data_IF_593062784419
#
_entry.id   IF_593062784419
#
_cell.length_a   1.000
_cell.length_b   1.000
_cell.length_c   1.000
_cell.angle_alpha   90.00
_cell.angle_beta   90.00
_cell.angle_gamma   90.00
#
_symmetry.space_group_name_H-M   'P 1'
#
loop_
_entity.id
_entity.type
_entity.pdbx_description
1 polymer ?
#
# COMPACT_ATOMS: atom_id res chain seq x y z
N UNK A 1 -19.16 -34.30 -1.09
CA UNK A 1 -18.66 -33.03 -1.38
C UNK A 1 -18.33 -31.98 -0.85
N UNK A 2 -17.41 -30.98 -0.24
CA UNK A 2 -17.96 -29.95 0.25
C UNK A 2 -18.73 -28.79 -0.81
N UNK A 3 -19.48 -27.98 -0.23
CA UNK A 3 -20.50 -27.26 -0.90
C UNK A 3 -19.54 -26.44 -1.39
N UNK A 4 -19.61 -25.85 -3.32
CA UNK A 4 -19.15 -24.79 -3.65
C UNK A 4 -18.99 -23.88 -2.88
N UNK A 5 -17.86 -22.83 -2.73
CA UNK A 5 -17.81 -21.35 -1.91
C UNK A 5 -19.34 -20.75 -2.40
N UNK A 6 -20.07 -20.23 -1.29
CA UNK A 6 -20.91 -19.39 -1.82
C UNK A 6 -20.70 -18.04 -1.96
N UNK A 7 -21.03 -17.52 -3.18
CA UNK A 7 -20.70 -16.20 -3.64
C UNK A 7 -20.44 -14.84 -2.39
N UNK A 8 -19.69 -13.85 -1.89
CA UNK A 8 -20.04 -12.92 -1.07
C UNK A 8 -19.93 -11.63 -2.00
N UNK A 9 -21.36 -10.86 -1.77
CA UNK A 9 -20.88 -9.35 -2.23
C UNK A 9 -20.76 -8.67 -0.73
N UNK A 10 -19.49 -7.82 -0.75
CA UNK A 10 -19.04 -6.54 0.68
C UNK A 10 -18.92 -5.83 -0.07
N UNK A 11 -19.24 -4.56 0.56
CA UNK A 11 -18.80 -3.14 0.41
C UNK A 11 -18.22 -1.78 0.96
N UNK A 12 -17.30 -1.64 0.09
CA UNK A 12 -16.57 -0.62 0.95
C UNK A 12 -16.64 0.41 0.30
N UNK A 13 -15.70 1.74 0.60
CA UNK A 13 -15.34 3.12 0.13
C UNK A 13 -14.68 2.95 -0.96
N UNK A 14 -15.28 3.44 -2.52
CA UNK A 14 -14.56 3.53 -3.60
C UNK A 14 -13.21 4.79 -3.41
N UNK A 15 -12.29 4.66 -4.04
CA UNK A 15 -11.48 5.13 -3.61
C UNK A 15 -10.56 5.77 -5.67
N UNK A 16 -10.37 4.84 -5.66
CA UNK A 16 -9.72 4.26 -7.29
C UNK A 16 -10.63 3.75 -8.26
N UNK A 17 -11.08 4.60 -9.56
CA UNK A 17 -12.22 3.68 -10.37
C UNK A 17 -11.17 2.61 -11.20
N UNK A 18 -12.69 1.98 -11.79
CA UNK A 18 -12.19 0.87 -12.93
C UNK A 18 -13.01 -0.11 -11.87
N UNK A 19 -12.77 -1.56 -13.05
CA UNK A 19 -12.89 -2.77 -12.49
C UNK A 19 -11.87 -3.86 -12.96
N UNK A 20 -12.44 -4.87 -12.30
CA UNK A 20 -10.95 -5.74 -12.08
C UNK A 20 -11.74 -7.03 -11.43
N UNK A 21 -10.99 -8.13 -12.28
CA UNK A 21 -10.96 -9.05 -11.99
C UNK A 21 -9.75 -9.89 -12.14
N UNK A 22 -9.84 -10.85 -10.47
CA UNK A 22 -7.69 -11.24 -10.34
C UNK A 22 -8.23 -12.71 -9.16
N UNK A 23 -6.99 -12.60 -8.58
CA UNK A 23 -6.94 -13.55 -7.41
C UNK A 23 -6.57 -12.79 -6.65
N UNK A 24 -7.09 -13.01 -4.90
CA UNK A 24 -6.80 -12.45 -3.82
C UNK A 24 -4.95 -13.48 -3.33
N UNK A 25 -4.28 -12.16 -3.31
CA UNK A 25 -3.00 -11.91 -2.30
C UNK A 25 -3.60 -11.46 -0.76
N UNK A 26 -3.48 -12.04 0.31
CA UNK A 26 -3.82 -11.97 1.28
C UNK A 26 -2.17 -11.11 2.07
N UNK A 27 -2.39 -10.01 1.79
CA UNK A 27 -1.02 -9.66 2.62
C UNK A 27 -1.11 -9.57 4.01
N UNK A 28 -0.62 -10.63 5.04
CA UNK A 28 -0.49 -11.03 6.60
C UNK A 28 0.11 -9.69 7.48
N UNK A 29 -0.65 -8.92 7.44
CA UNK A 29 0.38 -7.54 8.31
C UNK A 29 0.26 -7.98 9.98
N UNK A 30 -0.96 -8.75 10.36
CA UNK A 30 -1.04 -8.96 11.91
C UNK A 30 0.04 -10.03 12.67
N UNK A 31 -0.02 -11.16 11.26
CA UNK A 31 0.45 -12.58 12.13
C UNK A 31 2.64 -11.94 12.13
N UNK A 32 3.02 -11.04 11.49
CA UNK A 32 4.41 -11.00 11.47
C UNK A 32 4.52 -10.26 12.97
N UNK A 33 3.24 -9.34 13.52
CA UNK A 33 3.62 -8.57 14.21
C UNK A 33 3.37 -9.17 15.51
N UNK A 34 2.76 -10.01 15.97
CA UNK A 34 2.52 -11.18 17.08
C UNK A 34 3.46 -12.45 16.61
N UNK A 35 4.60 -12.57 16.89
CA UNK A 35 5.45 -13.73 17.35
C UNK A 35 5.41 -13.96 18.94
N UNK A 36 5.10 -15.28 19.30
CA UNK A 36 4.86 -15.57 20.41
C UNK A 36 6.37 -15.47 21.02
N UNK A 37 6.57 -16.43 22.58
CA UNK A 37 7.79 -16.36 23.15
C UNK A 37 8.15 -17.72 22.75
N UNK A 38 9.69 -17.49 22.00
CA UNK A 38 10.76 -18.55 21.73
C UNK A 38 11.94 -18.34 22.47
N UNK A 39 12.13 -19.27 23.30
CA UNK A 39 13.30 -19.49 24.13
C UNK A 39 14.68 -20.23 23.28
N UNK A 40 15.99 -19.31 23.32
CA UNK A 40 17.33 -19.98 22.47
C UNK A 40 17.66 -20.59 23.81
N UNK A 41 18.99 -21.39 23.58
CA UNK A 41 19.85 -21.86 24.33
C UNK A 41 21.08 -20.38 24.42
N UNK A 42 21.91 -20.41 25.71
CA UNK A 42 22.47 -19.03 26.16
C UNK A 42 23.42 -19.51 25.31
N UNK A 43 24.22 -20.35 24.43
CA UNK A 43 25.05 -20.48 24.12
C UNK A 43 25.05 -19.62 22.52
N UNK A 44 23.67 -19.82 22.27
CA UNK A 44 23.20 -19.38 21.01
C UNK A 44 23.22 -17.46 20.76
N UNK A 45 23.11 -16.67 22.11
CA UNK A 45 22.62 -15.76 22.20
C UNK A 45 23.80 -14.60 21.42
N UNK A 46 24.66 -15.06 21.25
CA UNK A 46 25.90 -14.04 20.37
C UNK A 46 25.27 -14.30 18.64
N UNK A 47 25.21 -15.50 18.62
CA UNK A 47 24.82 -16.07 17.04
C UNK A 47 23.38 -15.12 16.80
N UNK A 48 22.44 -15.37 17.60
CA UNK A 48 21.62 -14.53 16.96
C UNK A 48 20.92 -12.80 17.57
N UNK A 49 22.00 -12.21 18.22
CA UNK A 49 22.07 -10.63 18.44
C UNK A 49 22.89 -10.46 17.00
N UNK A 50 24.28 -11.20 16.50
CA UNK A 50 24.48 -11.14 15.02
C UNK A 50 23.32 -11.02 13.96
N UNK A 51 22.56 -12.05 13.85
CA UNK A 51 21.70 -12.15 13.17
C UNK A 51 20.69 -10.68 13.10
N UNK A 52 20.24 -10.28 14.25
CA UNK A 52 19.54 -9.44 14.38
C UNK A 52 20.15 -8.05 13.88
N UNK A 53 21.43 -7.64 13.98
CA UNK A 53 22.61 -6.66 13.43
C UNK A 53 22.42 -6.95 12.47
N UNK A 54 22.65 -8.18 11.45
CA UNK A 54 22.47 -8.26 10.34
C UNK A 54 21.25 -7.39 9.42
N UNK A 55 20.07 -8.17 9.92
CA UNK A 55 19.01 -7.89 9.49
C UNK A 55 18.55 -6.33 9.90
N UNK A 56 19.20 -5.74 10.91
CA UNK A 56 18.51 -4.58 10.89
C UNK A 56 19.38 -3.41 10.15
N UNK A 57 20.88 -3.95 9.57
CA UNK A 57 21.50 -3.58 8.82
C UNK A 57 20.67 -3.55 6.94
N UNK A 58 20.35 -4.77 6.67
CA UNK A 58 19.68 -4.88 5.60
C UNK A 58 18.39 -4.34 5.68
N UNK A 59 17.65 -3.88 6.15
CA UNK A 59 16.54 -3.16 7.09
C UNK A 59 16.53 -1.71 6.51
N UNK A 60 17.94 -1.13 6.90
CA UNK A 60 18.32 0.62 7.01
C UNK A 60 18.50 0.58 5.11
N UNK A 61 19.17 -0.21 4.69
CA UNK A 61 19.95 -0.50 3.56
C UNK A 61 18.84 -0.30 2.31
N UNK A 62 17.42 -1.37 2.26
CA UNK A 62 15.84 -1.17 1.91
C UNK A 62 15.44 0.20 2.27
N UNK A 63 15.55 0.66 2.64
CA UNK A 63 14.85 2.21 3.27
C UNK A 63 16.01 3.14 2.52
N UNK A 64 17.07 3.33 2.73
CA UNK A 64 17.79 3.92 1.91
C UNK A 64 17.68 4.12 0.47
N UNK A 65 17.35 2.91 -0.17
CA UNK A 65 17.35 2.55 -1.62
C UNK A 65 15.79 3.25 -1.67
N UNK A 66 14.44 2.95 -0.87
CA UNK A 66 13.47 3.32 -1.13
C UNK A 66 13.50 4.79 -1.30
N UNK A 67 14.47 5.16 -0.25
CA UNK A 67 14.31 6.88 -0.02
C UNK A 67 15.17 7.52 -1.16
N UNK A 68 15.99 7.17 -1.77
CA UNK A 68 16.51 7.62 -2.84
C UNK A 68 15.58 7.61 -4.28
N UNK A 69 15.18 6.52 -4.36
CA UNK A 69 13.87 6.09 -5.20
C UNK A 69 12.72 6.87 -5.39
N UNK A 70 12.26 7.22 -4.08
CA UNK A 70 10.84 7.83 -3.69
C UNK A 70 11.51 9.45 -3.98
N UNK A 71 12.84 9.96 -3.72
CA UNK A 71 12.97 11.29 -3.68
C UNK A 71 12.71 12.14 -5.44
N UNK A 72 12.86 10.52 -6.20
CA UNK A 72 12.39 11.13 -7.68
C UNK A 72 11.45 11.24 -7.98
N UNK A 73 10.43 10.30 -7.48
CA UNK A 73 9.04 9.68 -7.89
C UNK A 73 8.11 10.23 -7.50
N UNK A 74 8.12 10.85 -5.87
CA UNK A 74 7.23 10.60 -5.18
C UNK A 74 7.05 12.03 -3.99
N UNK A 75 7.82 12.53 -4.21
CA UNK A 75 8.19 14.41 -3.86
C UNK A 75 8.60 13.87 -1.92
N UNK A 76 9.34 15.15 -1.83
CA UNK A 76 9.79 15.34 -0.63
C UNK A 76 9.26 14.19 0.99
N UNK A 77 7.75 14.55 1.33
CA UNK A 77 7.19 14.04 2.27
C UNK A 77 6.71 12.59 2.11
N UNK A 78 6.73 11.63 1.17
CA UNK A 78 6.67 10.21 1.06
C UNK A 78 8.19 9.84 1.71
N UNK A 79 9.38 10.70 1.15
CA UNK A 79 10.74 10.42 1.55
C UNK A 79 11.37 10.57 3.19
N UNK A 80 10.28 11.08 3.64
CA UNK A 80 10.75 11.87 5.14
C UNK A 80 10.54 10.92 5.92
N UNK A 81 9.59 9.46 5.79
CA UNK A 81 9.05 8.01 6.30
C UNK A 81 9.95 7.39 6.77
N UNK A 82 10.58 7.11 5.34
CA UNK A 82 12.27 6.47 5.01
C UNK A 82 13.18 7.37 6.24
N UNK A 83 13.15 8.07 6.37
CA UNK A 83 13.94 8.67 7.49
C UNK A 83 13.62 8.55 8.94
N UNK A 84 12.02 8.64 8.97
CA UNK A 84 12.18 8.65 10.17
C UNK A 84 12.11 6.66 10.61
N UNK A 85 12.10 5.89 9.75
CA UNK A 85 12.49 4.66 10.02
C UNK A 85 13.40 4.32 10.06
N UNK A 86 14.35 4.61 9.38
CA UNK A 86 16.25 4.91 9.30
C UNK A 86 16.62 5.00 10.80
N UNK A 87 16.13 6.50 11.48
CA UNK A 87 16.10 7.04 12.64
C UNK A 87 16.06 6.02 13.57
N UNK A 88 14.77 5.46 13.85
CA UNK A 88 13.88 4.40 14.59
C UNK A 88 14.75 3.24 14.63
N UNK A 89 15.45 2.49 13.48
CA UNK A 89 16.47 1.62 13.54
C UNK A 89 17.82 2.05 13.67
N UNK A 90 18.25 2.87 14.37
CA UNK A 90 19.26 3.74 15.11
C UNK A 90 19.05 3.65 16.85
N UNK A 91 17.68 4.13 16.77
CA UNK A 91 17.01 4.40 18.29
C UNK A 91 18.06 3.44 19.40
N UNK A 92 18.68 4.23 19.84
CA UNK A 92 18.59 3.31 21.44
C UNK A 92 18.08 2.94 22.24
N UNK A 93 16.83 3.57 22.14
CA UNK A 93 15.15 3.59 22.89
C UNK A 93 15.03 2.24 22.68
N UNK A 94 15.44 1.77 21.19
CA UNK A 94 14.30 0.83 20.53
C UNK A 94 15.52 -0.39 20.42
N UNK A 95 16.66 -0.16 20.38
CA UNK A 95 17.79 -1.23 20.29
C UNK A 95 18.45 -1.71 21.29
N UNK A 96 18.50 -1.11 22.76
CA UNK A 96 19.20 -1.82 23.76
C UNK A 96 17.94 -2.74 24.39
N UNK A 97 16.74 -2.68 24.71
CA UNK A 97 15.33 -3.35 25.08
C UNK A 97 15.77 -4.80 24.02
N UNK A 98 15.98 -4.98 23.00
CA UNK A 98 15.99 -5.91 22.18
C UNK A 98 17.00 -6.89 22.61
N UNK A 99 18.03 -6.06 22.28
CA UNK A 99 19.89 -6.70 22.57
C UNK A 99 19.36 -7.25 23.94
N UNK A 100 19.16 -6.47 24.90
CA UNK A 100 18.47 -7.37 26.50
C UNK A 100 17.90 -8.21 26.10
N UNK A 101 17.11 -8.27 25.68
CA UNK A 101 15.81 -9.57 26.17
C UNK A 101 16.85 -10.76 25.12
N UNK A 102 17.16 -10.69 24.15
CA UNK A 102 18.22 -12.00 23.43
C UNK A 102 19.25 -11.99 23.93
N UNK A 103 20.37 -11.11 24.61
CA UNK A 103 21.17 -11.30 25.91
C UNK A 103 20.93 -12.01 26.85
N UNK A 104 19.79 -11.27 27.77
CA UNK A 104 19.44 -11.96 28.95
C UNK A 104 18.30 -12.67 29.59
N UNK A 105 17.61 -12.48 28.20
CA UNK A 105 15.85 -13.25 28.66
C UNK A 105 16.14 -14.50 27.70
N UNK A 106 17.29 -14.86 27.24
CA UNK A 106 17.78 -15.51 25.81
C UNK A 106 16.23 -16.31 25.03
N UNK A 107 15.75 -15.51 24.30
CA UNK A 107 14.40 -15.23 23.61
C UNK A 107 14.80 -14.93 22.22
N UNK A 108 14.53 -15.32 21.22
CA UNK A 108 14.97 -15.14 19.87
C UNK A 108 14.54 -13.30 19.11
N UNK A 109 15.31 -13.26 18.51
CA UNK A 109 15.40 -12.06 17.93
C UNK A 109 13.92 -11.89 17.43
N UNK A 110 13.39 -12.48 16.69
CA UNK A 110 11.84 -12.10 16.44
C UNK A 110 10.94 -11.91 17.27
N UNK A 111 10.88 -12.86 18.56
CA UNK A 111 9.99 -12.48 19.63
C UNK A 111 10.73 -11.16 20.26
N UNK A 112 11.85 -10.91 20.97
CA UNK A 112 12.50 -9.13 21.10
C UNK A 112 11.74 -8.16 20.47
N UNK A 113 12.42 -8.28 19.10
CA UNK A 113 11.93 -7.20 18.05
C UNK A 113 10.24 -6.86 18.13
N UNK A 114 9.16 -8.03 18.11
CA UNK A 114 7.86 -7.60 17.98
C UNK A 114 7.48 -7.49 19.35
N UNK A 115 7.95 -7.91 20.30
CA UNK A 115 7.48 -7.74 21.68
C UNK A 115 7.91 -5.83 22.17
N UNK A 116 9.15 -5.36 21.77
CA UNK A 116 9.32 -4.55 22.10
C UNK A 116 8.77 -2.94 21.13
N UNK A 117 8.52 -3.48 19.58
CA UNK A 117 7.95 -2.42 19.32
C UNK A 117 6.37 -2.48 19.71
N UNK A 118 5.73 -3.50 19.85
CA UNK A 118 4.33 -3.43 19.64
C UNK A 118 3.99 -2.66 21.34
N UNK A 119 5.10 -3.28 22.09
CA UNK A 119 4.66 -2.12 23.60
C UNK A 119 5.13 -0.73 23.55
N UNK A 120 5.77 -0.31 22.49
CA UNK A 120 6.38 1.08 22.15
C UNK A 120 4.87 1.14 21.39
N UNK A 121 4.15 0.72 20.44
CA UNK A 121 3.18 1.10 19.44
C UNK A 121 2.10 1.40 20.60
N UNK A 122 1.89 0.48 21.67
CA UNK A 122 0.94 0.37 22.67
C UNK A 122 0.75 2.00 23.49
N UNK A 123 2.32 1.95 23.96
CA UNK A 123 2.48 3.23 24.38
C UNK A 123 2.16 4.49 23.77
N UNK A 124 2.09 4.48 22.43
CA UNK A 124 1.95 5.77 21.62
C UNK A 124 0.99 5.98 21.12
N UNK A 125 -0.15 4.61 21.27
CA UNK A 125 -1.34 4.79 21.02
C UNK A 125 -2.23 5.36 22.12
N UNK A 126 -1.43 5.33 23.60
CA UNK A 126 -2.71 5.95 24.32
C UNK A 126 -1.63 7.80 24.47
N UNK A 127 -1.00 7.97 23.84
CA UNK A 127 -0.12 10.03 24.27
C UNK A 127 -1.42 10.58 23.64
N UNK A 128 -1.38 11.49 24.57
CA UNK A 128 -2.65 12.86 24.50
C UNK A 128 -2.30 13.48 23.50
N UNK A 129 -0.97 13.41 22.51
CA UNK A 129 -0.75 14.22 21.74
C UNK A 129 -1.06 13.01 20.43
N UNK A 130 -1.36 13.96 19.01
CA UNK A 130 -2.33 12.62 18.17
C UNK A 130 -1.25 12.73 16.82
N UNK A 131 0.09 13.23 17.14
CA UNK A 131 1.35 13.16 16.45
C UNK A 131 1.98 11.78 16.47
N UNK A 132 1.97 11.59 18.28
CA UNK A 132 2.13 10.08 18.44
C UNK A 132 1.38 9.15 18.04
N UNK A 133 0.04 9.20 18.24
CA UNK A 133 -0.77 8.25 17.60
C UNK A 133 -0.52 8.22 16.47
N UNK A 134 -0.28 8.82 15.42
CA UNK A 134 -0.59 9.07 13.86
C UNK A 134 0.96 7.65 13.43
N UNK A 135 2.09 7.82 14.46
CA UNK A 135 2.96 7.16 14.27
C UNK A 135 3.15 5.39 14.81
N UNK A 136 1.77 4.87 15.05
CA UNK A 136 1.44 3.65 16.01
C UNK A 136 1.57 2.60 14.34
N UNK A 137 1.52 3.46 13.16
CA UNK A 137 1.39 2.80 11.87
C UNK A 137 2.46 2.41 11.51
N UNK A 138 3.67 3.28 11.40
CA UNK A 138 4.92 3.73 11.36
C UNK A 138 5.65 2.40 12.03
N UNK A 139 5.28 2.14 13.68
CA UNK A 139 5.92 1.47 14.30
C UNK A 139 5.30 -0.12 13.36
N UNK A 140 4.31 -0.14 13.31
CA UNK A 140 3.97 -1.54 13.06
C UNK A 140 4.91 -2.03 11.31
N UNK A 141 5.26 -1.03 10.56
CA UNK A 141 5.60 -1.43 9.67
C UNK A 141 6.94 -1.61 9.60
N UNK A 142 7.63 -0.42 10.39
CA UNK A 142 9.26 -0.91 11.07
C UNK A 142 9.47 -2.63 11.77
N UNK A 143 8.10 -2.92 12.43
CA UNK A 143 8.18 -4.55 13.36
C UNK A 143 8.08 -5.47 11.60
N UNK A 144 7.27 -4.97 10.57
CA UNK A 144 6.83 -6.09 9.76
C UNK A 144 8.41 -6.34 8.67
N UNK A 145 8.46 -5.06 8.94
CA UNK A 145 10.03 -5.21 7.86
C UNK A 145 11.13 -5.73 8.60
N UNK A 146 11.54 -5.76 9.73
CA UNK A 146 12.73 -6.23 10.67
C UNK A 146 12.73 -7.66 10.40
N UNK A 147 11.42 -8.34 11.09
CA UNK A 147 10.45 -9.52 10.90
C UNK A 147 10.47 -10.51 9.92
N UNK A 148 10.43 -9.51 8.77
CA UNK A 148 10.76 -10.27 7.57
C UNK A 148 12.04 -10.45 7.24
N UNK A 149 13.36 -9.44 7.40
CA UNK A 149 14.37 -9.55 7.02
C UNK A 149 15.21 -11.32 8.34
N UNK A 150 14.37 -10.95 9.92
CA UNK A 150 14.74 -11.85 10.63
C UNK A 150 14.72 -13.23 10.17
N UNK A 151 13.88 -13.42 9.70
CA UNK A 151 12.66 -15.08 9.15
C UNK A 151 13.48 -15.38 7.78
N UNK A 152 13.86 -15.22 7.53
CA UNK A 152 14.68 -15.16 6.22
C UNK A 152 13.65 -15.32 4.94
N UNK A 153 12.42 -15.43 5.43
CA UNK A 153 11.14 -15.11 4.31
C UNK A 153 11.67 -13.77 3.84
N UNK A 154 12.47 -13.59 2.56
CA UNK A 154 11.73 -12.08 1.92
C UNK A 154 10.18 -11.91 2.20
N UNK A 155 9.77 -10.67 2.94
CA UNK A 155 8.37 -10.60 2.46
C UNK A 155 8.11 -10.38 1.13
N UNK A 156 6.95 -11.37 0.89
CA UNK A 156 6.84 -12.38 -0.23
C UNK A 156 6.84 -10.90 -1.26
N UNK A 157 7.72 -10.71 -1.77
CA UNK A 157 7.98 -9.45 -2.19
C UNK A 157 6.98 -9.11 -3.13
N UNK A 158 5.73 -8.10 -3.08
CA UNK A 158 4.71 -7.81 -4.17
C UNK A 158 5.39 -7.73 -5.57
N UNK A 159 6.28 -7.50 -5.91
CA UNK A 159 7.41 -7.58 -6.68
C UNK A 159 7.28 -9.29 -7.76
N UNK A 160 7.21 -10.16 -6.58
CA UNK A 160 6.95 -11.44 -6.78
C UNK A 160 5.54 -12.14 -6.87
N UNK A 161 4.48 -11.60 -7.08
CA UNK A 161 3.33 -11.87 -6.72
C UNK A 161 2.49 -12.61 -8.44
N UNK A 162 2.09 -13.50 -8.91
CA UNK A 162 1.23 -13.60 -10.02
C UNK A 162 0.72 -12.77 -10.79
N UNK A 163 0.77 -12.59 -11.95
CA UNK A 163 -0.25 -11.70 -12.79
C UNK A 163 -1.73 -11.24 -12.32
N UNK A 164 -2.57 -10.66 -12.28
CA UNK A 164 -3.96 -10.58 -11.87
C UNK A 164 -4.06 -10.78 -10.71
N UNK A 165 -3.20 -10.24 -10.08
CA UNK A 165 -3.23 -10.54 -8.52
C UNK A 165 -4.03 -8.99 -7.59
N UNK A 166 -4.93 -9.03 -7.14
CA UNK A 166 -5.88 -8.16 -6.06
C UNK A 166 -5.17 -8.29 -4.77
N UNK A 167 -4.33 -7.00 -4.29
CA UNK A 167 -3.71 -7.05 -2.81
C UNK A 167 -5.44 -6.93 -1.76
N UNK A 168 -4.84 -8.04 -1.36
CA UNK A 168 -5.99 -7.54 0.03
C UNK A 168 -5.22 -7.03 1.57
N UNK A 169 -5.27 -6.61 1.90
CA UNK A 169 -4.78 -6.25 3.40
C UNK A 169 -5.73 -5.55 4.51
N UNK A 170 -5.20 -5.63 5.52
CA UNK A 170 -6.06 -4.87 6.82
C UNK A 170 -6.03 -2.80 6.64
N UNK A 171 -5.06 -2.68 6.15
CA UNK A 171 -4.67 -1.19 5.57
C UNK A 171 -3.48 -1.19 4.82
N UNK A 172 -2.29 -0.57 4.17
CA UNK A 172 -1.40 -0.26 3.04
C UNK A 172 -0.87 0.92 3.38
N UNK A 173 0.56 0.64 3.60
CA UNK A 173 1.48 1.80 4.20
C UNK A 173 1.70 2.19 2.68
N UNK A 174 2.47 3.39 2.60
CA UNK A 174 3.20 3.78 1.40
C UNK A 174 4.07 2.83 1.12
N UNK A 175 5.02 2.68 2.07
CA UNK A 175 5.97 1.80 1.68
C UNK A 175 5.90 0.24 0.66
N UNK A 176 4.34 -0.40 1.95
CA UNK A 176 3.91 -1.41 0.60
C UNK A 176 3.46 -0.80 -0.50
N UNK A 177 2.62 0.04 -0.90
CA UNK A 177 1.99 0.24 -2.04
C UNK A 177 3.35 0.67 -3.25
N UNK A 178 4.70 1.38 -3.06
CA UNK A 178 5.67 1.60 -3.27
C UNK A 178 6.28 0.52 -3.96
N UNK A 179 6.37 -0.73 -3.26
CA UNK A 179 6.91 -1.76 -3.47
C UNK A 179 5.77 -2.65 -4.48
N UNK A 180 4.80 -1.96 -4.49
CA UNK A 180 3.72 -2.45 -5.76
C UNK A 180 4.33 -2.96 -7.83
N UNK A 181 4.37 -4.12 -8.10
CA UNK A 181 4.57 -4.46 -9.56
C UNK A 181 3.07 -4.03 -10.24
N UNK A 182 3.20 -2.95 -10.97
CA UNK A 182 2.09 -2.85 -11.55
C UNK A 182 1.51 -3.89 -12.65
N UNK A 183 2.76 -3.99 -13.09
CA UNK A 183 2.29 -4.91 -14.45
C UNK A 183 1.74 -6.65 -13.55
N UNK A 184 1.59 -6.95 -12.66
CA UNK A 184 1.07 -7.96 -11.50
C UNK A 184 -0.37 -7.50 -10.96
N UNK A 185 0.05 -6.55 -10.40
CA UNK A 185 -0.98 -6.33 -9.29
C UNK A 185 -2.24 -5.42 -10.15
N UNK A 186 -3.21 -5.90 -9.80
CA UNK A 186 -4.36 -4.91 -11.02
C UNK A 186 -5.67 -4.30 -10.33
N UNK A 187 -5.10 -4.34 -8.25
CA UNK A 187 -6.25 -3.69 -7.92
C UNK A 187 -5.94 -4.01 -6.26
N UNK A 188 -6.57 -3.60 -5.54
CA UNK A 188 -6.32 -3.81 -3.89
C UNK A 188 -7.67 -3.34 -3.40
N UNK A 189 -7.66 -4.08 -1.99
CA UNK A 189 -9.08 -4.14 -1.22
C UNK A 189 -8.16 -4.10 0.37
N UNK A 190 -8.79 -2.77 1.05
CA UNK A 190 -8.37 -2.56 2.54
C UNK A 190 -9.46 -2.98 3.56
N UNK A 191 -9.64 -3.39 5.02
CA UNK A 191 -10.44 -3.08 5.64
C UNK A 191 -10.33 -1.85 6.31
N UNK A 192 -9.68 -1.39 6.72
CA UNK A 192 -9.49 0.54 7.35
C UNK A 192 -9.52 1.25 6.01
N UNK A 193 -9.25 2.02 6.52
CA UNK A 193 -9.37 3.32 5.62
C UNK A 193 -10.49 4.14 5.30
N UNK A 194 -10.13 5.39 4.50
CA UNK A 194 -11.72 6.40 3.75
C UNK A 194 -10.63 7.13 2.65
N UNK A 195 -11.95 7.71 2.52
CA UNK A 195 -11.43 8.77 0.85
C UNK A 195 -10.03 9.59 1.47
N UNK A 196 -10.31 10.27 2.26
CA UNK A 196 -8.62 11.01 2.43
C UNK A 196 -7.51 10.17 3.25
N UNK A 197 -7.61 8.94 2.97
CA UNK A 197 -6.68 8.00 3.55
C UNK A 197 -5.18 8.02 2.76
N UNK A 198 -3.97 7.87 3.50
CA UNK A 198 -3.10 7.39 2.52
C UNK A 198 -3.07 6.97 1.40
N UNK A 199 -4.17 5.22 1.44
CA UNK A 199 -3.95 4.22 0.86
C UNK A 199 -5.17 4.69 -0.37
N UNK A 200 -6.05 5.61 0.36
CA UNK A 200 -6.96 6.01 -1.22
C UNK A 200 -5.79 7.12 -2.32
N UNK A 201 -5.00 8.04 -1.32
CA UNK A 201 -4.49 8.68 -2.43
C UNK A 201 -3.34 8.12 -3.18
N UNK A 202 -3.17 7.30 -2.92
CA UNK A 202 -1.96 5.60 -3.46
C UNK A 202 -2.28 5.46 -4.55
N UNK A 203 -3.69 5.28 -4.16
CA UNK A 203 -4.58 4.28 -5.37
C UNK A 203 -4.69 5.15 -6.26
N UNK A 204 -5.43 6.38 -5.90
CA UNK A 204 -5.37 7.67 -7.28
C UNK A 204 -4.12 7.47 -8.34
N UNK A 205 -3.09 7.53 -7.30
CA UNK A 205 -1.33 7.87 -8.17
C UNK A 205 -1.32 6.59 -8.90
N UNK A 206 -1.45 5.50 -8.61
CA UNK A 206 -1.24 4.78 -8.74
C UNK A 206 -2.24 3.82 -10.38
N UNK A 207 -3.22 4.35 -10.31
CA UNK A 207 -4.44 4.41 -11.01
C UNK A 207 -5.14 2.60 -10.91
N UNK A 208 -5.27 2.52 -9.82
CA UNK A 208 -4.93 0.77 -9.83
C UNK A 208 -6.67 0.52 -9.33
N UNK A 209 -7.72 -0.01 -9.50
CA UNK A 209 -9.09 0.04 -8.98
C UNK A 209 -9.09 -0.43 -7.67
N UNK A 210 -10.07 0.42 -6.37
CA UNK A 210 -9.52 0.21 -4.84
C UNK A 210 -10.58 0.34 -4.73
N UNK A 211 -10.71 -0.45 -3.36
CA UNK A 211 -11.91 0.09 -2.71
C UNK A 211 -11.26 -0.46 -1.16
N UNK A 212 -11.59 0.52 0.10
CA UNK A 212 -11.48 1.04 1.15
C UNK A 212 -12.22 0.95 2.13
N UNK A 213 -12.06 0.83 3.44
CA UNK A 213 -13.01 0.07 4.40
C UNK A 213 -13.88 -0.58 4.57
N UNK A 214 -13.72 -2.06 3.49
CA UNK A 214 -14.21 -3.01 3.82
C UNK A 214 -14.76 -4.02 4.46
N UNK A 215 -13.76 -3.26 6.04
CA UNK A 215 -14.25 -3.91 7.65
C UNK A 215 -13.52 -4.96 7.59
N UNK A 216 -13.51 -5.95 7.51
CA UNK A 216 -13.57 -7.43 8.00
C UNK A 216 -12.63 -8.40 6.34
N UNK A 217 -12.79 -8.23 5.34
CA UNK A 217 -12.47 -8.69 4.11
C UNK A 217 -11.11 -9.52 4.23
N UNK A 218 -10.40 -8.92 5.12
CA UNK A 218 -8.85 -9.81 5.68
C UNK A 218 -9.34 -11.27 6.29
N UNK A 219 -10.52 -11.70 6.92
CA UNK A 219 -11.06 -12.75 7.79
C UNK A 219 -11.70 -13.15 6.66
N UNK A 220 -12.25 -12.83 5.73
CA UNK A 220 -13.12 -13.71 4.65
C UNK A 220 -12.87 -14.18 3.65
N UNK A 221 -11.31 -13.74 3.09
CA UNK A 221 -10.88 -13.62 1.61
C UNK A 221 -9.68 -14.79 2.14
N UNK A 222 -9.32 -15.47 1.01
CA UNK A 222 -8.02 -16.52 1.14
C UNK A 222 -7.07 -16.36 0.06
N UNK A 223 -6.27 -16.90 0.34
CA UNK A 223 -5.27 -16.47 -0.88
C UNK A 223 -5.47 -17.30 -2.13
N UNK A 224 -5.28 -16.93 -3.31
CA UNK A 224 -5.56 -17.58 -4.95
C UNK A 224 -7.22 -17.40 -4.88
N UNK A 225 -8.06 -16.96 -4.21
CA UNK A 225 -9.53 -16.42 -3.97
C UNK A 225 -9.81 -16.00 -5.35
N UNK A 226 -10.71 -16.15 -6.18
CA UNK A 226 -11.36 -15.23 -7.09
C UNK A 226 -11.95 -14.23 -6.68
N UNK A 227 -11.42 -12.98 -7.03
CA UNK A 227 -12.29 -12.20 -6.56
C UNK A 227 -12.88 -10.98 -7.87
N UNK A 228 -13.35 -10.00 -7.98
CA UNK A 228 -14.12 -8.67 -8.76
C UNK A 228 -14.02 -7.44 -7.68
N UNK A 229 -12.93 -6.78 -7.72
CA UNK A 229 -13.29 -5.47 -7.62
C UNK A 229 -14.02 -4.61 -8.01
N UNK A 230 -14.86 -3.84 -7.95
CA UNK A 230 -15.89 -2.21 -8.64
C UNK A 230 -15.20 -1.31 -7.85
N UNK A 231 -14.29 -0.26 -8.10
CA UNK A 231 -13.64 0.71 -7.98
C UNK A 231 -14.64 1.85 -8.27
N UNK A 232 -15.63 1.44 -9.03
CA UNK A 232 -16.74 2.56 -9.78
C UNK A 232 -17.54 3.04 -8.15
N UNK A 233 -18.03 1.51 -7.85
CA UNK A 233 -19.30 1.46 -6.81
C UNK A 233 -19.04 0.95 -5.62
N UNK A 234 -17.31 0.54 -4.97
CA UNK A 234 -17.04 0.16 -4.47
C UNK A 234 -17.97 -1.12 -3.57
N UNK A 235 -17.41 -1.84 -5.02
CA UNK A 235 -18.60 -3.54 -4.44
C UNK A 235 -17.36 -4.25 -4.62
N UNK A 236 -17.24 -5.36 -3.91
CA UNK A 236 -16.27 -6.35 -3.96
C UNK A 236 -17.03 -7.98 -3.76
N UNK A 237 -16.31 -8.74 -4.92
CA UNK A 237 -17.80 -10.26 -4.81
C UNK A 237 -16.41 -10.98 -4.75
N UNK A 238 -16.51 -11.94 -4.31
CA UNK A 238 -15.56 -12.93 -3.18
C UNK A 238 -16.17 -14.22 -3.98
N UNK A 239 -15.64 -15.52 -4.72
CA UNK A 239 -16.23 -16.29 -5.51
C UNK A 239 -17.26 -16.12 -6.22
N UNK A 240 -16.86 -15.00 -7.23
CA UNK A 240 -18.33 -14.89 -8.05
C UNK A 240 -18.14 -16.36 -9.32
N UNK A 241 -19.61 -16.70 -9.68
CA UNK A 241 -20.14 -17.24 -10.67
C UNK A 241 -19.97 -17.37 -12.24
N UNK A 242 -19.86 -18.06 -12.98
CA UNK A 242 -20.13 -17.69 -14.29
C UNK A 242 -20.37 -16.63 -14.38
N UNK A 243 -21.53 -16.59 -14.12
CA UNK A 243 -22.15 -15.58 -15.08
C UNK A 243 -21.86 -14.06 -14.34
N UNK A 244 -21.87 -13.87 -13.28
CA UNK A 244 -21.50 -12.61 -12.51
C UNK A 244 -19.71 -12.23 -13.28
N UNK A 245 -19.18 -13.43 -13.58
CA UNK A 245 -17.79 -13.41 -13.95
C UNK A 245 -17.80 -12.93 -15.77
N UNK A 246 -18.86 -13.18 -16.30
CA UNK A 246 -19.17 -13.19 -17.72
C UNK A 246 -19.77 -11.52 -17.57
N UNK A 247 -20.87 -11.37 -16.86
CA UNK A 247 -20.87 -9.96 -16.59
C UNK A 247 -19.93 -8.93 -16.89
N UNK A 248 -18.94 -8.90 -15.69
CA UNK A 248 -17.95 -8.36 -15.17
C UNK A 248 -16.93 -8.40 -15.98
N UNK A 249 -16.80 -8.89 -17.15
CA UNK A 249 -15.66 -9.01 -18.41
C UNK A 249 -16.14 -8.47 -19.40
N UNK A 250 -17.49 -8.69 -19.50
CA UNK A 250 -18.38 -7.57 -20.86
C UNK A 250 -18.62 -6.30 -20.27
N UNK A 251 -18.78 -5.63 -19.06
CA UNK A 251 -18.41 -4.13 -18.61
C UNK A 251 -17.12 -4.03 -18.67
N UNK A 252 -16.02 -4.67 -18.20
CA UNK A 252 -14.56 -4.85 -18.38
C UNK A 252 -14.25 -4.09 -20.12
N UNK A 253 -14.76 -4.36 -21.24
CA UNK A 253 -14.42 -4.83 -22.26
C UNK A 253 -14.83 -3.40 -22.90
N UNK A 254 -16.58 -3.29 -22.50
CA UNK A 254 -16.55 -1.80 -22.78
C UNK A 254 -16.40 -1.04 -22.51
N UNK A 255 -16.01 -0.85 -21.41
CA UNK A 255 -15.09 -0.01 -20.67
C UNK A 255 -13.67 0.54 -21.88
N UNK A 256 -13.34 -0.51 -21.75
CA UNK A 256 -11.82 -0.55 -22.35
C UNK A 256 -12.06 -0.10 -24.01
N UNK A 257 -13.09 -0.27 -24.96
CA UNK A 257 -13.84 0.11 -25.98
C UNK A 257 -13.84 1.16 -25.82
N UNK A 258 -14.43 1.71 -24.78
CA UNK A 258 -14.79 3.49 -24.96
C UNK A 258 -13.57 4.19 -24.58
N UNK A 259 -12.46 3.51 -23.47
CA UNK A 259 -11.50 3.99 -23.56
C UNK A 259 -10.64 4.68 -24.79
N UNK A 260 -10.31 3.19 -25.52
CA UNK A 260 -9.82 3.27 -26.88
C UNK A 260 -10.40 4.63 -27.59
N UNK A 261 -11.87 4.26 -28.11
CA UNK A 261 -12.53 5.18 -28.82
C UNK A 261 -12.37 6.57 -27.86
N UNK A 262 -12.65 7.42 -26.92
CA UNK A 262 -11.80 8.49 -25.96
C UNK A 262 -10.50 9.05 -26.86
N UNK A 263 -9.69 8.03 -26.77
CA UNK A 263 -8.31 8.20 -27.23
C UNK A 263 -7.84 8.24 -28.33
N UNK A 264 -9.05 7.99 -29.09
CA UNK A 264 -8.97 8.60 -30.83
C UNK A 264 -9.57 9.85 -31.42
N UNK A 265 -10.54 10.23 -30.11
CA UNK A 265 -10.66 11.40 -30.01
C UNK A 265 -9.55 12.65 -29.57
N UNK A 266 -8.34 11.94 -28.71
CA UNK A 266 -7.52 12.95 -28.06
C UNK A 266 -6.65 13.98 -29.09
N UNK A 267 -6.44 13.47 -30.36
CA UNK A 267 -5.87 13.62 -31.62
C UNK A 267 -6.89 14.55 -32.16
N UNK A 268 -8.36 14.93 -32.08
CA UNK A 268 -8.69 15.67 -32.55
C UNK A 268 -8.87 17.38 -32.34
N UNK A 269 -8.96 18.36 -33.42
CA UNK A 269 -9.10 19.66 -32.12
C UNK A 269 -10.41 19.96 -31.86
N UNK A 270 -10.71 20.26 -30.41
CA UNK A 270 -11.85 20.43 -30.06
C UNK A 270 -12.59 21.58 -30.75
N UNK A 271 -13.32 21.41 -31.97
CA UNK A 271 -14.43 22.16 -32.46
C UNK A 271 -15.87 22.42 -31.94
N UNK A 272 -16.51 23.59 -32.15
CA UNK A 272 -18.16 23.35 -31.82
C UNK A 272 -18.56 23.28 -32.99
N UNK A 273 -20.11 23.00 -33.07
CA UNK A 273 -20.83 22.69 -34.60
C UNK A 273 -20.93 24.13 -35.58
N UNK A 274 -20.24 25.04 -34.53
CA UNK A 274 -20.51 26.59 -35.02
C UNK A 274 -19.18 26.69 -35.97
N UNK A 275 -18.24 26.31 -35.63
CA UNK A 275 -16.71 26.36 -35.74
C UNK A 275 -16.06 27.25 -35.18
N UNK A 276 -16.18 27.42 -33.98
CA UNK A 276 -15.86 27.61 -32.66
C UNK A 276 -14.69 26.86 -32.29
N UNK A 277 -13.22 27.05 -31.77
CA UNK A 277 -11.89 26.46 -31.41
C UNK A 277 -12.27 26.30 -29.73
N UNK A 278 -12.08 25.02 -29.09
CA UNK A 278 -12.31 25.67 -27.74
C UNK A 278 -10.86 24.47 -27.39
N UNK A 279 -10.00 25.45 -26.05
CA UNK A 279 -8.96 25.45 -25.71
C UNK A 279 -9.78 23.86 -24.38
N UNK A 280 -8.93 23.28 -24.13
CA UNK A 280 -8.80 21.78 -23.39
C UNK A 280 -7.59 22.15 -22.74
N UNK A 281 -8.12 22.64 -21.06
CA UNK A 281 -7.33 22.33 -20.17
C UNK A 281 -7.75 21.70 -19.05
N UNK A 282 -6.36 20.83 -18.57
CA UNK A 282 -6.60 19.90 -17.34
C UNK A 282 -6.58 20.55 -16.10
N UNK A 283 -7.12 19.97 -15.16
CA UNK A 283 -6.81 20.86 -14.06
C UNK A 283 -6.14 18.78 -12.87
N UNK A 284 -5.02 20.28 -12.48
CA UNK A 284 -3.85 18.97 -12.15
C UNK A 284 -3.72 19.28 -10.52
N UNK A 285 -3.12 18.02 -9.78
CA UNK A 285 -2.76 18.22 -8.18
C UNK A 285 -1.05 18.17 -8.35
N UNK A 286 -0.70 17.65 -9.25
CA UNK A 286 0.99 17.34 -9.11
C UNK A 286 1.15 17.23 -10.42
N UNK A 287 2.39 17.78 -10.72
CA UNK A 287 3.20 17.67 -11.87
C UNK A 287 3.37 16.53 -12.52
N UNK A 288 3.54 15.74 -12.54
CA UNK A 288 3.80 14.55 -13.07
C UNK A 288 2.67 13.82 -13.71
N UNK A 289 1.24 14.19 -13.27
CA UNK A 289 0.23 14.63 -14.47
C UNK A 289 0.16 14.89 -15.40
N UNK A 290 1.04 15.99 -16.08
CA UNK A 290 0.95 16.74 -16.98
C UNK A 290 1.31 15.61 -18.13
N UNK A 291 1.75 14.69 -18.25
CA UNK A 291 2.16 13.48 -19.20
C UNK A 291 1.09 12.89 -19.75
N UNK A 292 0.24 12.38 -18.72
CA UNK A 292 -1.01 11.82 -18.84
C UNK A 292 -2.50 13.05 -19.36
N UNK A 293 -2.13 14.48 -19.25
CA UNK A 293 -3.43 14.91 -19.59
C UNK A 293 -2.71 15.42 -20.86
N UNK A 294 -1.31 15.39 -21.37
CA UNK A 294 -1.59 15.79 -23.06
C UNK A 294 -1.89 14.43 -23.38
N UNK A 295 -1.46 13.35 -23.14
CA UNK A 295 -1.71 11.96 -23.76
C UNK A 295 -3.46 12.03 -24.20
N UNK A 296 -4.33 12.30 -23.19
CA UNK A 296 -5.82 12.45 -22.97
C UNK A 296 -6.03 13.76 -24.33
N UNK A 297 -5.39 14.81 -24.58
CA UNK A 297 -5.60 15.66 -25.16
C UNK A 297 -5.72 17.03 -24.83
N UNK A 298 -5.57 17.24 -23.64
CA UNK A 298 -5.48 18.21 -22.83
C UNK A 298 -4.32 19.08 -23.59
N UNK A 299 -4.50 20.46 -24.01
CA UNK A 299 -3.71 21.28 -24.25
C UNK A 299 -2.66 22.59 -23.67
N UNK A 300 -3.03 22.23 -22.24
CA UNK A 300 -2.51 22.78 -21.04
C UNK A 300 -3.32 22.47 -19.52
N UNK A 301 -2.60 23.26 -18.81
CA UNK A 301 -2.90 23.03 -17.38
C UNK A 301 -3.84 24.26 -17.13
N UNK A 302 -5.33 24.24 -16.81
CA UNK A 302 -6.60 25.08 -16.71
C UNK A 302 -6.36 25.31 -14.79
N UNK A 303 -6.17 24.73 -14.15
CA UNK A 303 -6.11 24.44 -12.85
C UNK A 303 -4.89 23.85 -12.29
N UNK A 304 -3.60 24.36 -11.31
CA UNK A 304 -3.48 23.86 -10.61
C UNK A 304 -3.35 24.02 -9.05
N UNK A 305 -3.38 22.91 -8.36
CA UNK A 305 -3.87 22.91 -6.98
C UNK A 305 -2.98 22.99 -6.31
N UNK A 306 -2.65 24.33 -5.91
CA UNK A 306 -0.98 24.42 -5.29
C UNK A 306 -1.22 24.11 -3.57
N UNK A 307 -2.71 23.46 -2.94
CA UNK A 307 -2.75 23.30 -1.65
C UNK A 307 -1.77 21.65 -1.40
N UNK A 308 -1.64 21.02 -1.94
CA UNK A 308 -0.59 20.04 -2.08
C UNK A 308 1.01 20.40 -1.82
N UNK A 309 1.32 21.34 -2.30
CA UNK A 309 2.21 21.84 -2.47
C UNK A 309 2.99 22.89 -0.96
N UNK A 310 1.72 22.90 0.01
CA UNK A 310 1.86 23.73 1.39
C UNK A 310 1.76 22.74 2.42
N UNK A 311 1.05 21.67 1.86
CA UNK A 311 0.94 20.04 2.90
C UNK A 311 2.25 19.61 2.80
N UNK A 312 2.92 19.41 1.83
CA UNK A 312 4.20 19.04 1.50
C UNK A 312 5.51 19.65 1.76
N UNK A 313 5.20 21.12 2.30
CA UNK A 313 6.75 22.10 1.93
C UNK A 313 6.76 22.78 3.45
N UNK A 314 7.61 22.15 4.02
CA UNK A 314 8.35 22.93 5.64
C UNK A 314 8.18 24.83 5.20
N UNK A 315 7.83 25.14 4.17
CA UNK A 315 8.75 26.83 4.00
C UNK A 315 7.48 27.29 3.22
N UNK A 316 7.08 28.47 4.27
CA UNK A 316 5.75 29.27 3.24
C UNK A 316 6.67 29.62 2.41
N UNK A 317 6.30 30.16 0.95
CA UNK A 317 6.67 30.96 -0.13
C UNK A 317 6.87 32.13 0.40
#
# INVERSE_FOLDING_TARGET
MPNPPSMKRITGIPVSKGLVIGRVYLLEEDRSFRVGPQAIDEMDAPAQLERFELARRAAIADLDALHEESTGEMGSEAAKIFLFHIGALNDPTILKPIRSMIEKDHVTPEYATSFTLRKLAARFAKHPDSTFQSKVDDLRDLAARLLSKLSGKSAATLASVGKNTIIIARDLTPTQTAGFNREHVTGFVTDLGGRTSHTAIVAGALSLPAVVGAKNITTQAHDGQQIIVDGNKGTIILDPDEDTIAQYQALIQTAEEARISLHELAELPAITTDGVEIELLGNIEFADEIPHLLDEGGQGVGLYRTEFLYLTGKQSP
#
